data_IF_024576677699
#
_entry.id   IF_024576677699
#
_cell.length_a   1.000
_cell.length_b   1.000
_cell.length_c   1.000
_cell.angle_alpha   90.00
_cell.angle_beta   90.00
_cell.angle_gamma   90.00
#
_symmetry.space_group_name_H-M   'P 1'
#
loop_
_entity.id
_entity.type
_entity.pdbx_description
1 polymer ?
#
# COMPACT_ATOMS: atom_id res chain seq x y z
N UNK A 1 -19.56 -10.08 -30.31
CA UNK A 1 -20.35 -9.12 -29.35
C UNK A 1 -18.79 -8.86 -28.59
N UNK A 2 -18.50 -7.07 -28.62
CA UNK A 2 -17.59 -6.86 -27.90
C UNK A 2 -18.32 -6.68 -26.30
N UNK A 3 -17.45 -6.82 -25.59
CA UNK A 3 -18.14 -6.95 -23.96
C UNK A 3 -17.48 -5.49 -23.99
N UNK A 4 -18.67 -3.95 -24.36
CA UNK A 4 -17.95 -2.76 -23.64
C UNK A 4 -18.17 -2.53 -22.51
N UNK A 5 -18.19 -3.40 -21.52
CA UNK A 5 -18.25 -3.58 -20.17
C UNK A 5 -16.70 -3.28 -19.41
N UNK A 6 -15.58 -4.00 -20.47
CA UNK A 6 -14.32 -3.96 -19.83
C UNK A 6 -13.20 -3.24 -20.75
N UNK A 7 -12.29 -2.98 -20.62
CA UNK A 7 -11.06 -2.50 -21.48
C UNK A 7 -9.76 -3.41 -20.71
N UNK A 8 -8.80 -3.39 -21.22
CA UNK A 8 -7.55 -4.14 -21.11
C UNK A 8 -6.54 -3.49 -21.64
N UNK A 9 -5.52 -3.15 -20.48
CA UNK A 9 -4.46 -2.38 -20.63
C UNK A 9 -3.29 -3.04 -20.44
N UNK A 10 -2.18 -3.94 -21.49
CA UNK A 10 -1.34 -4.26 -21.54
C UNK A 10 0.24 -3.27 -21.33
N UNK A 11 0.95 -3.49 -20.31
CA UNK A 11 2.19 -2.67 -20.57
C UNK A 11 3.29 -3.55 -19.58
N UNK A 12 4.52 -3.30 -20.12
CA UNK A 12 5.63 -3.16 -19.53
C UNK A 12 6.44 -2.17 -18.73
N UNK A 13 6.28 -2.55 -17.65
CA UNK A 13 7.25 -1.73 -16.61
C UNK A 13 8.72 -2.40 -15.31
N UNK A 14 9.65 -1.41 -15.70
CA UNK A 14 10.54 -1.55 -15.26
C UNK A 14 10.84 -1.02 -13.79
N UNK A 15 9.83 -0.90 -13.16
CA UNK A 15 9.42 -0.12 -11.87
C UNK A 15 9.68 -0.81 -11.05
N UNK A 16 10.26 -0.51 -9.71
CA UNK A 16 10.31 -1.94 -8.63
C UNK A 16 8.84 -2.20 -7.88
N UNK A 17 7.61 -0.90 -8.06
CA UNK A 17 6.39 -1.06 -7.65
C UNK A 17 5.73 -2.46 -9.19
N UNK A 18 6.31 -2.47 -9.99
CA UNK A 18 5.90 -3.57 -11.01
C UNK A 18 6.10 -4.72 -10.40
N UNK A 19 7.02 -5.05 -9.63
CA UNK A 19 7.95 -6.43 -9.42
C UNK A 19 7.28 -7.01 -8.29
N UNK A 20 6.88 -5.88 -7.89
CA UNK A 20 5.69 -6.08 -6.23
C UNK A 20 4.12 -5.99 -6.27
N UNK A 21 3.95 -5.86 -7.45
CA UNK A 21 2.14 -5.93 -8.00
C UNK A 21 1.78 -7.32 -8.05
N UNK A 22 0.85 -7.25 -7.19
CA UNK A 22 -0.09 -8.41 -6.85
C UNK A 22 -1.52 -8.68 -8.17
N UNK A 23 -1.75 -9.76 -7.61
CA UNK A 23 -3.34 -9.78 -9.04
C UNK A 23 -4.42 -9.37 -7.75
N UNK A 24 -5.06 -8.60 -8.24
CA UNK A 24 -6.34 -7.92 -7.66
C UNK A 24 -6.03 -6.34 -7.02
N UNK A 25 -4.50 -6.45 -6.89
CA UNK A 25 -4.16 -4.45 -6.16
C UNK A 25 -5.03 -3.65 -7.25
N UNK A 26 -5.22 -2.50 -6.54
CA UNK A 26 -5.99 -1.42 -7.68
C UNK A 26 -4.58 -0.50 -7.44
N UNK A 27 -4.93 0.27 -8.58
CA UNK A 27 -3.55 1.22 -9.28
C UNK A 27 -4.56 1.99 -10.01
N UNK A 28 -4.34 3.19 -9.98
CA UNK A 28 -4.49 4.59 -10.71
C UNK A 28 -3.81 4.62 -12.47
N UNK A 29 -4.59 4.97 -13.28
CA UNK A 29 -4.23 4.97 -14.40
C UNK A 29 -3.97 6.21 -14.86
N UNK A 30 -3.19 7.66 -15.13
CA UNK A 30 -3.37 8.57 -15.54
C UNK A 30 -3.08 9.49 -17.35
N UNK A 31 -4.29 9.37 -18.07
CA UNK A 31 -3.99 9.45 -19.65
C UNK A 31 -3.10 10.53 -19.62
N UNK A 32 -2.96 10.91 -20.95
CA UNK A 32 -2.16 12.34 -21.17
C UNK A 32 -2.99 12.94 -21.58
N UNK A 33 -4.74 13.27 -21.34
CA UNK A 33 -5.14 14.51 -20.78
C UNK A 33 -5.74 14.95 -19.48
N UNK A 34 -5.11 14.37 -18.73
CA UNK A 34 -5.04 14.44 -16.92
C UNK A 34 -6.15 13.79 -16.78
N UNK A 35 -7.12 12.94 -17.23
CA UNK A 35 -7.89 12.13 -16.45
C UNK A 35 -6.89 11.17 -15.33
N UNK A 36 -7.70 10.86 -14.57
CA UNK A 36 -7.49 9.54 -13.86
C UNK A 36 -8.45 8.34 -13.67
N UNK A 37 -7.98 6.99 -14.38
CA UNK A 37 -8.90 6.00 -14.12
C UNK A 37 -8.22 4.92 -13.28
N UNK A 38 -8.94 4.77 -12.44
CA UNK A 38 -8.98 3.34 -11.88
C UNK A 38 -8.96 2.02 -12.10
N UNK A 39 -7.93 1.04 -12.21
CA UNK A 39 -7.64 0.09 -12.68
C UNK A 39 -7.38 -0.93 -11.74
N UNK A 40 -7.80 -2.38 -12.40
CA UNK A 40 -7.27 -3.31 -11.11
C UNK A 40 -6.61 -4.76 -12.12
N UNK A 41 -5.07 -4.87 -11.64
CA UNK A 41 -4.11 -5.64 -12.22
C UNK A 41 -4.70 -6.83 -11.84
N UNK A 42 -4.79 -7.49 -13.23
CA UNK A 42 -5.85 -9.19 -13.08
C UNK A 42 -4.33 -9.80 -13.53
N UNK A 43 -3.44 -10.07 -14.43
CA UNK A 43 -1.94 -10.56 -14.56
C UNK A 43 -1.00 -9.80 -14.39
N UNK A 44 0.32 -10.67 -14.20
CA UNK A 44 1.59 -10.20 -13.94
C UNK A 44 2.79 -11.18 -14.34
N UNK A 45 3.60 -11.16 -14.99
CA UNK A 45 4.42 -11.84 -14.96
C UNK A 45 5.89 -11.35 -15.56
N UNK A 46 6.67 -11.74 -14.73
CA UNK A 46 8.35 -11.24 -15.21
C UNK A 46 9.22 -11.75 -15.84
N UNK A 47 9.17 -10.46 -17.05
CA UNK A 47 9.28 -11.60 -18.78
C UNK A 47 11.13 -11.21 -18.34
N UNK A 48 11.55 -10.61 -17.77
CA UNK A 48 13.12 -10.65 -17.25
C UNK A 48 13.74 -10.10 -16.44
N UNK A 49 15.08 -10.12 -15.57
CA UNK A 49 15.22 -9.00 -14.09
C UNK A 49 14.61 -7.44 -13.66
N UNK A 50 14.30 -7.19 -15.17
CA UNK A 50 13.70 -5.15 -14.85
C UNK A 50 12.69 -5.17 -15.70
N UNK A 51 12.27 -6.65 -16.39
CA UNK A 51 11.27 -5.83 -16.97
C UNK A 51 9.91 -6.59 -16.54
N UNK A 52 8.51 -6.30 -15.99
CA UNK A 52 7.11 -6.95 -15.42
C UNK A 52 6.12 -6.68 -16.26
N UNK A 53 5.65 -7.40 -17.23
CA UNK A 53 4.61 -7.32 -17.89
C UNK A 53 3.20 -7.66 -16.99
N UNK A 54 2.34 -6.37 -17.22
CA UNK A 54 1.00 -6.01 -16.35
C UNK A 54 -0.11 -6.12 -16.99
N UNK A 55 -0.83 -6.66 -16.99
CA UNK A 55 -2.63 -6.47 -17.36
C UNK A 55 -3.57 -5.63 -16.51
N UNK A 56 -3.74 -4.79 -16.91
CA UNK A 56 -5.16 -3.77 -15.87
C UNK A 56 -5.90 -4.26 -16.42
N UNK A 57 -7.10 -4.33 -16.20
CA UNK A 57 -8.74 -4.37 -16.13
C UNK A 57 -9.08 -2.52 -15.89
N UNK A 58 -9.85 -1.94 -16.56
CA UNK A 58 -10.99 -0.92 -16.57
C UNK A 58 -12.21 -1.32 -16.93
N UNK A 59 -12.72 -1.04 -15.47
CA UNK A 59 -14.39 -1.57 -16.05
C UNK A 59 -15.41 0.18 -16.14
N UNK A 60 -14.82 1.14 -16.11
CA UNK A 60 -15.29 2.63 -15.56
C UNK A 60 -14.80 3.50 -16.65
N UNK A 61 -15.53 4.62 -17.40
CA UNK A 61 -14.77 5.37 -18.29
C UNK A 61 -13.99 4.68 -19.38
N UNK A 62 -14.68 3.48 -19.83
CA UNK A 62 -14.18 2.61 -21.24
C UNK A 62 -14.15 3.47 -22.64
N UNK A 63 -15.20 4.23 -22.75
CA UNK A 63 -15.08 5.85 -23.95
C UNK A 63 -13.75 6.23 -24.32
N UNK A 64 -13.44 6.74 -23.25
CA UNK A 64 -12.46 7.16 -23.23
C UNK A 64 -11.29 6.46 -23.76
N UNK A 65 -11.09 5.06 -23.89
CA UNK A 65 -10.29 3.92 -24.27
C UNK A 65 -10.29 3.01 -25.08
N UNK A 66 -11.85 2.94 -25.65
CA UNK A 66 -12.16 2.33 -26.74
C UNK A 66 -11.99 2.57 -28.12
N UNK A 67 -11.43 4.06 -28.44
CA UNK A 67 -10.53 4.34 -29.64
C UNK A 67 -9.40 4.23 -30.09
N UNK A 68 -8.51 3.61 -28.87
CA UNK A 68 -7.21 3.26 -28.95
C UNK A 68 -6.51 2.52 -28.96
N UNK A 69 -5.94 1.83 -29.88
CA UNK A 69 -4.72 0.36 -30.05
C UNK A 69 -3.60 0.82 -29.34
N UNK A 70 -2.86 1.95 -29.39
CA UNK A 70 -1.99 2.30 -27.88
C UNK A 70 -1.96 3.78 -27.51
N UNK A 71 -1.68 3.37 -26.41
CA UNK A 71 -1.97 5.07 -25.49
C UNK A 71 -0.83 5.06 -24.47
N UNK A 72 -0.86 5.87 -24.41
CA UNK A 72 0.42 6.82 -23.15
C UNK A 72 0.02 6.77 -22.16
N UNK A 73 0.16 6.68 -20.98
CA UNK A 73 -0.08 6.66 -19.84
C UNK A 73 0.72 6.87 -18.60
N UNK A 74 0.43 7.26 -17.36
CA UNK A 74 1.82 7.20 -16.07
C UNK A 74 0.34 6.11 -15.60
N UNK A 75 1.01 5.19 -14.88
CA UNK A 75 0.98 4.18 -13.39
C UNK A 75 0.75 5.07 -12.51
N UNK A 76 0.00 5.41 -11.71
CA UNK A 76 -0.23 5.38 -9.78
C UNK A 76 0.19 4.02 -9.52
N UNK A 77 0.85 4.04 -8.93
CA UNK A 77 1.05 2.50 -8.39
C UNK A 77 -0.27 2.39 -7.03
N UNK A 78 0.60 3.37 -5.91
CA UNK A 78 -0.34 3.25 -4.69
C UNK A 78 -0.97 4.74 -4.66
N UNK A 79 -2.54 4.87 -4.36
CA UNK A 79 -2.80 5.78 -3.04
C UNK A 79 -3.89 5.98 -2.07
N UNK A 80 -2.49 4.64 -1.12
CA UNK A 80 -3.24 4.68 0.27
C UNK A 80 -2.27 5.56 0.88
N UNK A 81 -3.23 6.12 1.96
CA UNK A 81 -2.78 7.24 2.97
C UNK A 81 -2.41 6.29 3.93
N UNK A 82 -1.08 6.97 4.50
CA UNK A 82 -0.69 5.89 5.34
C UNK A 82 0.71 6.88 5.85
N UNK A 83 1.35 6.39 6.34
CA UNK A 83 2.95 7.34 7.05
C UNK A 83 3.68 6.25 6.48
N UNK A 84 4.91 7.02 5.77
CA UNK A 84 6.04 5.80 5.78
C UNK A 84 6.89 6.25 6.12
N UNK A 85 7.14 4.81 7.10
CA UNK A 85 8.20 4.50 8.17
C UNK A 85 8.98 3.41 7.56
N UNK A 86 10.83 4.05 7.97
CA UNK A 86 11.63 2.95 7.96
C UNK A 86 11.27 1.33 8.08
N UNK A 87 11.83 0.82 7.40
CA UNK A 87 11.52 -0.76 7.58
C UNK A 87 12.48 -1.08 9.27
N UNK A 88 13.58 0.03 9.25
CA UNK A 88 14.03 -0.60 10.49
C UNK A 88 13.41 -0.11 11.83
N UNK A 89 12.57 0.67 11.88
CA UNK A 89 11.61 1.05 12.70
C UNK A 89 10.39 0.04 13.37
N UNK A 90 9.92 -0.70 12.87
CA UNK A 90 9.00 -1.64 12.51
C UNK A 90 9.80 -3.05 13.15
N UNK A 91 8.87 -3.84 14.40
CA UNK A 91 9.23 -4.88 14.92
C UNK A 91 8.01 -5.88 14.72
N UNK A 92 8.39 -7.22 14.54
CA UNK A 92 7.17 -7.81 14.29
C UNK A 92 7.23 -8.92 15.44
N UNK A 93 5.65 -8.79 16.61
CA UNK A 93 5.83 -9.23 18.09
C UNK A 93 4.71 -9.93 17.71
N UNK A 94 4.81 -11.57 18.17
CA UNK A 94 3.33 -12.58 18.05
C UNK A 94 1.97 -12.07 16.49
N UNK A 95 2.93 -12.09 15.62
CA UNK A 95 2.13 -11.67 14.22
C UNK A 95 1.93 -10.39 13.91
N UNK A 96 2.02 -9.26 14.75
CA UNK A 96 1.79 -7.74 14.86
C UNK A 96 2.60 -7.00 14.64
N UNK A 97 2.65 -5.85 13.28
CA UNK A 97 3.54 -5.12 13.52
C UNK A 97 3.84 -3.88 14.43
N UNK A 98 4.84 -3.11 15.56
CA UNK A 98 5.23 -2.37 15.92
C UNK A 98 6.00 -1.34 16.08
N UNK A 99 5.45 -0.20 16.29
CA UNK A 99 6.61 0.74 15.85
C UNK A 99 6.75 1.24 17.53
N UNK A 100 8.20 1.86 18.07
CA UNK A 100 8.14 2.49 19.18
C UNK A 100 8.82 3.90 18.84
N UNK A 101 8.00 4.73 19.73
CA UNK A 101 7.58 6.15 19.50
C UNK A 101 8.38 7.05 20.67
N UNK A 102 9.31 7.73 20.20
CA UNK A 102 10.21 8.47 21.79
C UNK A 102 9.40 10.19 21.81
N UNK A 103 8.69 9.56 22.72
CA UNK A 103 8.20 11.65 23.31
C UNK A 103 8.79 11.53 24.28
N UNK A 104 9.59 12.52 24.60
CA UNK A 104 10.21 13.42 25.43
C UNK A 104 11.04 12.91 26.56
N UNK A 105 11.16 11.08 25.93
CA UNK A 105 12.31 10.19 26.58
C UNK A 105 11.44 9.30 27.06
N UNK A 106 10.29 9.54 26.63
CA UNK A 106 8.91 8.13 27.37
C UNK A 106 8.95 7.37 25.81
N UNK A 107 9.11 5.98 26.11
CA UNK A 107 8.76 4.85 24.59
C UNK A 107 7.51 4.43 25.04
N UNK A 108 6.65 4.99 23.60
CA UNK A 108 5.18 4.35 23.77
C UNK A 108 5.62 3.19 22.64
N UNK A 109 4.94 1.82 22.75
CA UNK A 109 4.56 0.35 21.48
C UNK A 109 3.65 0.86 21.09
N UNK A 110 3.43 1.30 19.45
CA UNK A 110 2.33 1.20 18.89
C UNK A 110 2.27 0.52 18.03
N UNK A 111 0.53 -0.43 18.06
CA UNK A 111 0.52 -1.20 17.10
C UNK A 111 0.51 -0.67 15.57
N UNK A 112 0.81 -1.20 14.37
CA UNK A 112 0.46 -0.48 13.23
C UNK A 112 0.48 -1.12 12.28
N UNK A 113 -0.38 -1.32 11.28
CA UNK A 113 -0.87 -2.16 9.84
C UNK A 113 0.07 -1.66 8.77
N UNK A 114 0.73 -2.46 8.34
CA UNK A 114 1.71 -2.39 7.42
C UNK A 114 0.67 -2.87 6.16
N UNK A 115 0.71 -1.52 5.73
CA UNK A 115 -0.20 -2.02 3.99
C UNK A 115 1.13 -2.04 2.48
N UNK A 116 1.63 -1.37 2.83
CA UNK A 116 2.52 -1.82 1.71
C UNK A 116 4.51 -1.60 2.43
N UNK A 117 5.26 -2.10 1.57
CA UNK A 117 6.90 -2.82 1.89
C UNK A 117 7.28 -2.58 0.96
N UNK A 118 8.23 -1.93 0.67
CA UNK A 118 9.51 -1.99 -0.03
C UNK A 118 10.98 -2.55 0.82
N UNK A 119 12.03 -2.83 0.15
CA UNK A 119 13.46 -2.78 0.41
C UNK A 119 13.85 -1.65 1.39
N UNK A 120 13.16 -0.60 1.92
CA UNK A 120 13.83 0.59 2.72
C UNK A 120 12.68 1.04 3.34
N UNK A 121 11.40 1.05 3.11
CA UNK A 121 10.68 1.81 3.97
C UNK A 121 9.01 0.97 3.81
N UNK A 122 8.17 0.93 4.57
CA UNK A 122 6.86 0.90 4.52
C UNK A 122 5.51 1.84 4.67
N UNK A 123 4.77 2.01 4.36
CA UNK A 123 3.55 2.37 4.29
C UNK A 123 2.58 1.35 5.49
N UNK A 124 2.29 2.24 6.19
CA UNK A 124 1.61 1.99 7.54
C UNK A 124 0.58 2.77 8.11
N UNK A 125 -0.47 2.80 8.57
CA UNK A 125 -1.45 2.87 9.23
C UNK A 125 -1.98 2.37 10.29
N UNK A 126 -2.90 3.55 11.33
CA UNK A 126 -3.31 2.71 12.31
C UNK A 126 -5.01 1.93 11.99
N UNK A 127 -4.76 1.13 13.01
CA UNK A 127 -5.72 -0.02 12.98
C UNK A 127 -6.81 1.20 13.70
N UNK A 128 -8.22 0.64 12.78
CA UNK A 128 -9.52 1.76 13.32
C UNK A 128 -10.19 0.58 14.47
N UNK A 129 -11.57 1.07 15.64
CA UNK A 129 -11.72 -0.12 16.65
C UNK A 129 -11.99 -1.02 15.97
N UNK A 130 -12.99 -0.74 14.83
CA UNK A 130 -14.06 -2.57 14.13
C UNK A 130 -12.41 -3.10 13.94
N UNK A 131 -11.40 -3.02 13.35
CA UNK A 131 -10.51 -3.59 12.77
C UNK A 131 -9.75 -4.70 14.28
N UNK A 132 -9.35 -3.22 14.78
CA UNK A 132 -8.79 -3.76 16.29
C UNK A 132 -9.85 -5.05 17.05
N UNK A 133 -11.47 -4.52 17.14
CA UNK A 133 -12.09 -5.71 17.79
C UNK A 133 -11.86 -7.51 17.06
N UNK A 134 -11.75 -7.04 15.45
CA UNK A 134 -11.93 -8.24 14.96
C UNK A 134 -10.55 -9.06 14.71
N UNK A 135 -9.37 -8.13 15.28
CA UNK A 135 -7.82 -9.20 15.76
C UNK A 135 -8.13 -9.55 17.44
N UNK A 136 -9.39 -9.51 17.86
CA UNK A 136 -9.33 -9.79 19.47
C UNK A 136 -8.89 -9.20 20.39
N UNK A 137 -9.21 -7.97 20.40
CA UNK A 137 -8.54 -6.72 21.38
C UNK A 137 -10.01 -6.70 22.11
N UNK A 138 -9.63 -6.44 23.58
CA UNK A 138 -10.54 -5.94 24.29
C UNK A 138 -10.96 -4.35 24.38
N UNK A 139 -12.45 -4.16 24.36
CA UNK A 139 -12.53 -2.80 24.27
C UNK A 139 -12.09 -1.87 25.33
N UNK A 140 -11.73 -2.00 26.59
CA UNK A 140 -10.34 -1.85 27.44
C UNK A 140 -9.13 -1.66 27.01
N UNK A 141 -8.72 -2.24 26.27
CA UNK A 141 -7.51 -2.37 25.18
C UNK A 141 -7.15 -1.44 24.39
N UNK A 142 -8.39 -1.69 23.48
CA UNK A 142 -8.20 -0.50 22.42
C UNK A 142 -8.24 0.87 23.14
N UNK A 143 -9.04 1.16 24.51
CA UNK A 143 -9.33 2.68 24.55
C UNK A 143 -7.93 3.34 25.07
N UNK A 144 -6.98 2.10 25.53
CA UNK A 144 -5.18 2.47 26.05
C UNK A 144 -3.97 2.24 24.76
N UNK A 145 -4.26 1.90 23.88
CA UNK A 145 -3.75 1.88 22.47
C UNK A 145 -3.69 3.37 22.30
N UNK A 146 -2.16 3.72 21.88
CA UNK A 146 -2.21 4.78 21.00
C UNK A 146 -1.58 4.77 19.62
N UNK A 147 -1.93 5.89 19.41
CA UNK A 147 -1.85 5.58 17.46
C UNK A 147 -0.57 6.49 17.03
N UNK A 148 0.07 6.23 15.66
CA UNK A 148 1.09 6.86 15.25
C UNK A 148 0.75 8.19 14.46
N UNK A 149 1.19 9.19 14.36
CA UNK A 149 1.17 10.33 13.56
C UNK A 149 2.22 10.94 13.26
N UNK A 150 1.34 12.37 12.10
CA UNK A 150 2.79 12.60 11.62
C UNK A 150 3.57 13.33 12.36
N UNK A 151 5.10 13.12 12.21
CA UNK A 151 6.31 13.83 13.02
C UNK A 151 6.56 13.15 14.11
N UNK A 152 5.63 12.27 14.51
CA UNK A 152 6.20 11.38 15.47
C UNK A 152 7.86 10.84 15.44
N UNK A 153 8.67 10.93 16.48
CA UNK A 153 9.57 10.54 16.70
C UNK A 153 9.65 8.99 16.88
N UNK A 154 10.22 8.36 15.73
CA UNK A 154 10.45 6.75 15.78
C UNK A 154 11.60 6.17 16.34
N UNK A 155 11.74 5.21 17.04
CA UNK A 155 13.26 4.61 17.23
C UNK A 155 13.64 3.57 16.04
N UNK A 156 14.93 3.48 15.94
CA UNK A 156 15.61 2.45 14.51
C UNK A 156 15.89 1.07 15.93
N UNK A 157 15.43 0.16 14.91
CA UNK A 157 15.67 -1.03 15.74
C UNK A 157 15.32 -1.32 16.92
N UNK A 158 14.37 -0.90 17.18
CA UNK A 158 13.92 -1.16 18.71
C UNK A 158 13.72 -2.30 19.81
N UNK A 159 14.02 -2.15 20.62
CA UNK A 159 13.26 -3.24 21.62
C UNK A 159 12.33 -3.00 22.29
N UNK A 160 11.22 -4.06 22.02
CA UNK A 160 10.22 -3.67 22.74
C UNK A 160 9.73 -3.60 24.32
N UNK A 161 10.87 -4.55 24.78
CA UNK A 161 10.89 -4.68 26.01
C UNK A 161 11.17 -3.10 26.82
N UNK A 162 11.60 -2.13 26.31
CA UNK A 162 12.00 -0.95 26.93
C UNK A 162 10.52 -0.04 26.61
N UNK A 163 9.59 -0.29 26.28
CA UNK A 163 8.63 0.32 25.46
C UNK A 163 7.20 -0.01 26.23
N UNK A 164 6.46 1.09 26.38
CA UNK A 164 5.20 0.79 27.74
C UNK A 164 4.42 1.13 26.45
#
# INVERSE_FOLDING_TARGET
IIDSSKCYIATISNSEQAKQAQIGDSVKVRLSNSKVIKATITYTSQESEEETLIILEINKQISELANYRKISFDLIWWNETGLKVPNQAIVEENGFNYVVRNRAGYLDKILVNVTRKNDKYSIVTNYSTDELKNLGFSSTDIQKMKSISIYDELILNPDLSKAN
#
